data_IF_864717972448
#
_entry.id   IF_864717972448
#
_cell.length_a   1.000
_cell.length_b   1.000
_cell.length_c   1.000
_cell.angle_alpha   90.00
_cell.angle_beta   90.00
_cell.angle_gamma   90.00
#
_symmetry.space_group_name_H-M   'P 1'
#
loop_
_entity.id
_entity.type
_entity.pdbx_description
1 polymer ?
#
# COMPACT_ATOMS: atom_id res chain seq x y z
N UNK A 1 18.53 44.39 -6.01
CA UNK A 1 19.31 42.94 -6.28
C UNK A 1 18.48 42.04 -5.14
N UNK A 2 18.83 42.34 -3.82
CA UNK A 2 18.23 41.55 -2.78
C UNK A 2 16.62 40.82 -3.04
N UNK A 3 16.03 41.75 -3.31
CA UNK A 3 14.74 41.53 -3.50
C UNK A 3 14.15 40.17 -5.26
N UNK A 4 15.20 40.76 -5.53
CA UNK A 4 15.19 39.69 -7.01
C UNK A 4 15.66 38.29 -6.30
N UNK A 5 16.51 38.26 -5.65
CA UNK A 5 16.61 37.19 -4.84
C UNK A 5 16.03 36.36 -4.14
N UNK A 6 15.16 37.20 -3.49
CA UNK A 6 14.33 36.59 -2.70
C UNK A 6 13.21 36.02 -3.09
N UNK A 7 12.30 36.55 -4.22
CA UNK A 7 11.20 36.58 -4.96
C UNK A 7 11.86 34.79 -5.82
N UNK A 8 13.27 35.05 -6.07
CA UNK A 8 13.85 33.48 -7.39
C UNK A 8 13.56 32.48 -6.03
N UNK A 9 13.88 32.56 -4.65
CA UNK A 9 13.88 31.74 -3.61
C UNK A 9 12.61 31.25 -3.47
N UNK A 10 11.44 32.16 -3.35
CA UNK A 10 9.73 32.27 -3.22
C UNK A 10 9.34 31.13 -4.29
N UNK A 11 9.71 31.20 -5.34
CA UNK A 11 9.54 30.67 -6.80
C UNK A 11 9.92 29.54 -6.44
N UNK A 12 11.42 28.99 -5.94
CA UNK A 12 12.01 27.83 -6.28
C UNK A 12 11.15 27.06 -5.39
N UNK A 13 10.36 27.33 -4.00
CA UNK A 13 10.43 26.90 -3.10
C UNK A 13 8.73 25.94 -3.25
N UNK A 14 8.24 27.41 -3.94
CA UNK A 14 6.42 26.35 -4.51
C UNK A 14 6.81 25.59 -5.58
N UNK A 15 7.72 25.78 -6.35
CA UNK A 15 7.72 24.74 -7.67
C UNK A 15 8.03 23.41 -6.98
N UNK A 16 9.02 23.19 -6.16
CA UNK A 16 9.42 22.13 -5.35
C UNK A 16 7.89 21.38 -4.63
N UNK A 17 7.24 22.63 -4.12
CA UNK A 17 6.13 21.92 -3.27
C UNK A 17 5.05 21.55 -4.32
N UNK A 18 5.00 22.19 -5.61
CA UNK A 18 4.44 21.63 -6.63
C UNK A 18 4.83 19.99 -7.30
N UNK A 19 6.12 20.24 -7.17
CA UNK A 19 6.74 18.72 -7.90
C UNK A 19 6.58 17.76 -6.70
N UNK A 20 6.55 17.85 -5.69
CA UNK A 20 6.39 16.86 -4.42
C UNK A 20 4.97 16.88 -4.56
N UNK A 21 4.09 17.59 -4.51
CA UNK A 21 2.54 17.08 -4.09
C UNK A 21 2.03 16.31 -5.43
N UNK A 22 2.71 16.72 -7.20
CA UNK A 22 2.51 15.61 -8.55
C UNK A 22 2.49 14.56 -8.07
N UNK A 23 4.04 14.10 -7.72
CA UNK A 23 4.97 12.94 -7.28
C UNK A 23 4.32 11.96 -6.24
N UNK A 24 3.69 12.95 -5.26
CA UNK A 24 2.78 11.94 -4.18
C UNK A 24 1.35 11.48 -5.07
N UNK A 25 1.06 12.52 -5.67
CA UNK A 25 -0.22 11.82 -6.31
C UNK A 25 -0.11 10.82 -7.38
N UNK A 26 0.58 10.91 -8.16
CA UNK A 26 1.04 9.52 -8.78
C UNK A 26 1.25 8.34 -8.38
N UNK A 27 2.01 8.50 -7.04
CA UNK A 27 2.53 7.10 -6.02
C UNK A 27 1.32 7.07 -5.94
N UNK A 28 0.40 7.76 -5.12
CA UNK A 28 -1.03 7.33 -4.56
C UNK A 28 -1.92 6.86 -5.66
N UNK A 29 -1.85 7.18 -6.84
CA UNK A 29 -2.63 6.69 -8.22
C UNK A 29 -2.32 5.13 -8.23
N UNK A 30 -0.87 4.84 -8.13
CA UNK A 30 -0.30 3.69 -8.81
C UNK A 30 0.07 2.80 -8.12
N UNK A 31 -0.18 2.90 -6.80
CA UNK A 31 0.26 1.58 -5.45
C UNK A 31 -1.12 1.37 -4.67
N UNK A 32 -1.70 2.30 -4.86
CA UNK A 32 -3.77 2.69 -4.59
C UNK A 32 -4.03 0.58 -5.29
N UNK A 33 -3.69 0.37 -6.35
CA UNK A 33 -4.11 -0.45 -6.87
C UNK A 33 -3.01 -1.89 -6.46
N UNK A 34 -2.05 -1.65 -5.95
CA UNK A 34 -1.04 -3.06 -5.63
C UNK A 34 -1.86 -2.79 -4.35
N UNK A 35 -2.13 -2.36 -3.48
CA UNK A 35 -2.85 -2.25 -1.98
C UNK A 35 -4.23 -3.17 -2.47
N UNK A 36 -4.70 -3.10 -2.99
CA UNK A 36 -6.40 -3.77 -3.82
C UNK A 36 -6.11 -5.46 -4.55
N UNK A 37 -4.84 -5.21 -4.86
CA UNK A 37 -4.63 -6.94 -5.37
C UNK A 37 -3.81 -7.44 -3.97
N UNK A 38 -3.20 -6.84 -2.97
CA UNK A 38 -2.77 -7.21 -2.25
C UNK A 38 -4.35 -7.76 -1.12
N UNK A 39 -4.87 -6.93 -0.67
CA UNK A 39 -6.18 -7.32 0.03
C UNK A 39 -7.15 -7.86 -0.86
N UNK A 40 -7.43 -8.47 -1.72
CA UNK A 40 -8.18 -9.40 -2.64
C UNK A 40 -7.27 -10.84 -2.10
N UNK A 41 -5.92 -10.78 -2.84
CA UNK A 41 -5.23 -11.93 -2.20
C UNK A 41 -5.16 -12.32 -0.85
N UNK A 42 -5.17 -11.40 -0.13
CA UNK A 42 -5.29 -11.85 1.39
C UNK A 42 -6.70 -12.43 1.89
N UNK A 43 -7.62 -11.76 1.14
CA UNK A 43 -9.32 -12.45 0.84
C UNK A 43 -9.56 -13.68 0.46
N UNK A 44 -8.39 -14.25 -0.66
CA UNK A 44 -8.39 -15.73 -0.78
C UNK A 44 -7.92 -16.54 -0.21
N UNK A 45 -6.71 -16.44 0.92
CA UNK A 45 -5.65 -17.05 1.11
C UNK A 45 -5.77 -17.21 2.44
N UNK A 46 -6.24 -15.98 3.33
CA UNK A 46 -6.78 -16.08 4.67
C UNK A 46 -8.40 -16.35 4.76
N UNK A 47 -8.95 -17.22 5.25
CA UNK A 47 -10.50 -17.76 5.78
C UNK A 47 -10.82 -16.95 6.37
N UNK A 48 -10.23 -16.64 7.28
CA UNK A 48 -10.92 -15.80 8.72
C UNK A 48 -10.74 -14.11 8.15
N UNK A 49 -10.21 -13.68 7.31
CA UNK A 49 -10.09 -12.24 6.27
C UNK A 49 -11.25 -11.45 6.82
N UNK A 50 -12.50 -11.71 6.62
CA UNK A 50 -13.49 -11.11 6.56
C UNK A 50 -13.89 -10.25 8.07
N UNK A 51 -13.44 -11.26 9.24
CA UNK A 51 -13.72 -11.28 10.65
C UNK A 51 -12.37 -9.83 10.96
N UNK A 52 -11.40 -10.44 10.39
CA UNK A 52 -9.62 -9.51 10.61
C UNK A 52 -9.99 -8.10 10.40
N UNK A 53 -10.75 -8.43 8.84
CA UNK A 53 -11.01 -6.89 8.15
C UNK A 53 -11.96 -6.22 8.56
N UNK A 54 -13.13 -6.74 9.24
CA UNK A 54 -13.59 -5.77 10.10
C UNK A 54 -13.00 -5.56 11.55
N UNK A 55 -12.23 -5.80 12.14
CA UNK A 55 -11.55 -5.74 13.21
C UNK A 55 -10.89 -4.47 12.70
N UNK A 56 -9.84 -4.19 11.61
CA UNK A 56 -8.68 -3.53 11.86
C UNK A 56 -9.43 -2.25 11.18
N UNK A 57 -10.44 -2.16 10.14
CA UNK A 57 -11.21 -1.00 9.75
C UNK A 57 -12.39 -0.42 11.27
N UNK A 58 -12.79 -1.24 11.84
CA UNK A 58 -13.29 -0.93 13.45
C UNK A 58 -12.35 0.28 14.26
N UNK A 59 -11.10 -0.48 14.48
CA UNK A 59 -9.67 0.27 14.61
C UNK A 59 -9.25 1.26 14.43
N UNK A 60 -9.65 1.44 13.01
CA UNK A 60 -8.75 2.72 12.30
C UNK A 60 -9.92 3.77 12.47
N UNK A 61 -11.47 3.48 12.23
CA UNK A 61 -12.92 4.51 12.43
C UNK A 61 -12.55 4.94 13.84
N UNK A 62 -12.33 4.03 14.79
CA UNK A 62 -12.06 4.49 16.08
C UNK A 62 -11.19 5.15 16.65
N UNK A 63 -9.92 4.68 15.49
CA UNK A 63 -8.32 5.73 16.13
C UNK A 63 -8.04 4.71 16.97
N UNK A 64 -8.45 3.46 17.52
CA UNK A 64 -8.19 3.54 18.65
C UNK A 64 -6.81 2.75 18.53
N UNK A 65 -5.75 2.44 19.67
CA UNK A 65 -4.77 1.93 20.24
C UNK A 65 -4.84 0.18 19.87
N UNK A 66 -5.53 0.13 20.52
CA UNK A 66 -5.72 -1.56 20.41
C UNK A 66 -7.15 -2.43 19.93
N UNK A 67 -7.04 -3.54 20.05
CA UNK A 67 -8.41 -4.37 19.17
C UNK A 67 -9.18 -4.57 20.44
N UNK A 68 -10.42 -4.44 19.99
CA UNK A 68 -11.62 -5.12 20.76
C UNK A 68 -10.77 -6.35 21.57
N UNK A 69 -11.68 -6.95 22.74
CA UNK A 69 -11.42 -8.37 23.56
C UNK A 69 -12.32 -9.70 21.93
N UNK A 70 -13.26 -9.00 21.47
CA UNK A 70 -13.61 -10.19 20.53
C UNK A 70 -13.12 -10.32 19.34
N UNK A 71 -11.83 -9.26 19.11
CA UNK A 71 -11.40 -9.44 17.71
C UNK A 71 -9.74 -9.92 17.95
N UNK A 72 -9.55 -10.18 19.43
CA UNK A 72 -8.34 -10.35 19.51
C UNK A 72 -7.62 -11.66 18.98
N UNK A 73 -8.91 -12.97 18.58
CA UNK A 73 -8.53 -14.31 18.08
C UNK A 73 -8.26 -13.86 16.79
N UNK A 74 -9.07 -12.99 15.81
CA UNK A 74 -8.92 -13.18 14.46
C UNK A 74 -7.80 -12.19 14.47
N UNK A 75 -7.69 -11.23 15.05
CA UNK A 75 -6.23 -10.54 14.56
C UNK A 75 -5.13 -11.27 14.75
N UNK A 76 -5.08 -12.47 15.85
CA UNK A 76 -3.91 -13.47 16.30
C UNK A 76 -3.74 -14.13 15.57
N UNK A 77 -4.65 -15.02 15.00
CA UNK A 77 -4.34 -15.87 13.68
C UNK A 77 -4.36 -15.56 12.42
N UNK A 78 -4.49 -14.07 11.61
CA UNK A 78 -3.92 -12.90 10.58
C UNK A 78 -2.53 -12.52 11.09
N UNK A 79 -2.12 -12.68 12.37
CA UNK A 79 -0.75 -12.19 12.85
C UNK A 79 0.01 -13.60 12.46
N UNK A 80 -0.47 -14.51 12.79
CA UNK A 80 0.24 -15.90 12.37
C UNK A 80 0.53 -16.12 10.69
N UNK A 81 -0.50 -16.02 10.61
CA UNK A 81 -0.59 -16.25 8.72
C UNK A 81 0.40 -15.31 8.11
N UNK A 82 0.62 -13.71 8.64
CA UNK A 82 1.22 -12.85 8.06
C UNK A 82 3.15 -13.27 8.14
N UNK A 83 3.04 -14.03 9.22
CA UNK A 83 4.67 -14.65 9.50
C UNK A 83 5.53 -14.91 8.54
N UNK A 84 4.84 -16.13 7.62
CA UNK A 84 5.13 -16.26 6.26
C UNK A 84 5.71 -15.36 5.43
N UNK A 85 4.95 -14.44 5.12
CA UNK A 85 5.16 -13.48 4.28
C UNK A 85 6.71 -11.71 5.02
N UNK A 86 6.92 -12.30 6.12
CA UNK A 86 7.06 -11.24 6.99
C UNK A 86 6.76 -9.93 7.48
N UNK A 87 5.25 -10.30 7.44
CA UNK A 87 4.51 -8.87 7.51
C UNK A 87 3.80 -8.45 9.09
N UNK A 88 3.36 -7.54 9.47
CA UNK A 88 2.48 -7.66 10.71
C UNK A 88 1.05 -6.52 10.26
N UNK A 89 0.46 -6.73 10.98
CA UNK A 89 -1.19 -6.66 11.08
C UNK A 89 -0.73 -5.23 11.01
N UNK A 90 -0.30 -4.24 11.86
CA UNK A 90 0.26 -2.84 11.53
C UNK A 90 0.68 -2.65 9.63
N UNK A 91 1.43 -3.58 9.28
CA UNK A 91 1.58 -3.13 7.76
C UNK A 91 -0.03 -3.09 6.86
N UNK A 92 -0.55 -4.08 7.19
CA UNK A 92 -2.33 -3.81 6.96
C UNK A 92 -2.90 -2.42 7.28
N UNK A 93 -2.56 -2.50 8.48
CA UNK A 93 -3.19 -0.84 8.72
C UNK A 93 -2.89 0.44 7.94
N UNK A 94 -1.60 0.09 7.40
CA UNK A 94 -1.05 1.26 6.84
C UNK A 94 -1.57 0.95 5.49
N UNK A 95 -1.36 -0.33 4.86
CA UNK A 95 -2.09 0.10 3.42
C UNK A 95 -3.39 0.32 3.40
N UNK A 96 -4.36 -0.15 4.47
CA UNK A 96 -5.71 0.69 4.39
C UNK A 96 -5.94 1.73 4.93
N UNK A 97 -5.22 2.49 5.07
CA UNK A 97 -4.70 3.71 5.57
C UNK A 97 -4.58 4.48 4.73
N UNK A 98 -3.53 3.97 3.66
CA UNK A 98 -2.73 4.71 2.35
C UNK A 98 -4.09 4.50 1.38
N UNK A 99 -4.80 3.58 1.42
CA UNK A 99 -5.80 3.41 -0.08
C UNK A 99 -6.93 4.40 0.61
N UNK A 100 -7.43 4.41 1.55
CA UNK A 100 -8.75 5.56 2.14
C UNK A 100 -8.21 7.09 2.29
N UNK A 101 -6.43 7.52 2.08
CA UNK A 101 -5.93 8.60 1.59
C UNK A 101 -5.96 8.67 0.10
N UNK A 102 -5.65 7.99 -0.83
CA UNK A 102 -5.42 7.40 -2.21
C UNK A 102 -7.31 8.35 -2.77
N UNK A 103 -7.81 7.34 -2.29
CA UNK A 103 -9.44 7.67 -2.57
C UNK A 103 -9.93 8.64 -2.40
N UNK A 104 -9.65 9.55 -0.60
CA UNK A 104 -9.83 11.06 -0.50
C UNK A 104 -9.07 11.92 -1.74
N UNK A 105 -8.20 11.92 -2.04
CA UNK A 105 -7.36 13.24 -3.03
C UNK A 105 -7.87 12.88 -4.66
N UNK A 106 -8.26 11.32 -4.60
CA UNK A 106 -9.42 11.00 -6.32
C UNK A 106 -10.29 10.97 -6.51
N UNK A 107 -11.27 11.52 -5.18
CA UNK A 107 -12.65 11.00 -5.49
C UNK A 107 -13.63 12.49 -5.97
N UNK A 108 -12.91 12.91 -7.35
CA UNK A 108 -12.90 13.98 -8.14
C UNK A 108 -12.58 12.92 -9.43
N UNK A 109 -12.41 11.56 -9.81
CA UNK A 109 -12.62 11.37 -11.29
C UNK A 109 -11.50 11.33 -11.84
N UNK A 110 -10.40 12.33 -12.13
CA UNK A 110 -9.73 12.41 -12.50
C UNK A 110 -8.32 11.03 -12.56
N UNK A 111 -9.02 10.65 -14.06
CA UNK A 111 -8.29 9.70 -14.19
C UNK A 111 -6.60 10.52 -14.49
N UNK A 112 -5.74 10.13 -13.66
CA UNK A 112 -3.84 10.56 -14.12
C UNK A 112 -3.32 9.42 -14.97
N UNK A 113 -2.85 9.72 -15.78
CA UNK A 113 -2.28 8.71 -16.89
C UNK A 113 -0.84 8.07 -15.80
N UNK A 114 -1.81 6.91 -14.93
CA UNK A 114 -0.61 6.16 -14.64
C UNK A 114 0.85 5.54 -14.72
N UNK A 115 1.64 5.41 -13.73
CA UNK A 115 3.09 5.12 -14.42
C UNK A 115 2.56 3.28 -14.38
N UNK A 116 3.16 3.06 -14.79
CA UNK A 116 2.67 1.31 -15.21
C UNK A 116 3.00 0.31 -14.44
N UNK A 117 2.18 -0.18 -13.77
CA UNK A 117 2.49 -0.86 -12.32
C UNK A 117 3.76 -1.65 -12.65
N UNK A 118 4.30 -2.22 -13.56
CA UNK A 118 5.55 -2.60 -13.72
C UNK A 118 6.81 -2.00 -13.81
N UNK A 119 6.71 -0.33 -14.57
CA UNK A 119 7.47 0.32 -14.43
C UNK A 119 8.00 1.05 -12.76
N UNK A 120 6.42 1.45 -11.87
CA UNK A 120 6.56 1.26 -10.28
C UNK A 120 6.98 0.63 -9.71
N UNK A 121 7.16 -0.56 -10.26
CA UNK A 121 7.81 -1.58 -8.96
C UNK A 121 9.12 -1.85 -9.79
N UNK A 122 9.62 -1.55 -10.72
CA UNK A 122 10.99 -1.77 -11.25
C UNK A 122 11.97 -0.45 -10.25
N UNK A 123 11.46 1.18 -10.17
CA UNK A 123 11.52 2.00 -9.81
C UNK A 123 11.33 2.80 -7.91
N UNK A 124 10.80 1.12 -7.38
CA UNK A 124 10.31 1.17 -6.23
C UNK A 124 10.84 2.38 -5.15
N UNK A 125 12.07 1.51 -5.18
CA UNK A 125 13.51 2.31 -3.64
C UNK A 125 13.87 3.34 -4.64
N UNK A 126 13.96 3.78 -5.93
CA UNK A 126 14.23 5.53 -6.78
C UNK A 126 13.46 6.45 -6.32
N UNK A 127 12.37 5.85 -7.07
CA UNK A 127 11.01 7.04 -7.19
C UNK A 127 10.09 7.22 -5.64
N UNK A 128 10.19 6.02 -4.50
CA UNK A 128 9.07 6.48 -3.94
C UNK A 128 9.41 7.59 -3.23
N UNK A 129 8.33 8.40 -2.99
CA UNK A 129 8.33 9.88 -2.41
C UNK A 129 8.53 10.18 -1.10
N UNK A 130 9.52 11.13 -0.39
CA UNK A 130 9.67 11.24 1.00
C UNK A 130 8.46 11.47 1.64
N UNK A 131 7.54 12.73 0.94
CA UNK A 131 6.51 12.72 1.47
C UNK A 131 5.59 11.82 1.91
N UNK A 132 5.86 10.36 1.73
CA UNK A 132 4.77 8.90 2.10
C UNK A 132 5.51 8.16 2.30
N UNK A 133 6.68 8.39 3.24
CA UNK A 133 8.27 7.29 3.47
C UNK A 133 7.40 6.56 4.39
N UNK A 134 6.54 6.94 5.48
CA UNK A 134 5.66 6.20 6.49
C UNK A 134 5.17 4.91 5.88
N UNK A 135 5.00 4.56 4.42
CA UNK A 135 4.55 3.78 3.92
C UNK A 135 5.13 2.75 3.19
N UNK A 136 6.55 2.85 3.06
CA UNK A 136 7.54 2.88 2.14
C UNK A 136 7.96 1.30 2.61
N UNK A 137 8.54 0.65 4.00
CA UNK A 137 8.91 -0.32 3.95
C UNK A 137 7.73 -1.31 4.51
N UNK A 138 6.21 -0.78 4.38
CA UNK A 138 5.23 -1.89 4.60
C UNK A 138 4.94 -1.93 2.93
N UNK A 139 4.95 -1.13 2.10
CA UNK A 139 5.16 -1.38 0.87
C UNK A 139 6.01 -2.20 0.02
N UNK A 140 6.87 -2.38 0.58
CA UNK A 140 8.62 -3.27 0.37
C UNK A 140 7.77 -4.27 0.69
N UNK A 141 7.18 -4.59 1.89
CA UNK A 141 6.60 -6.20 1.89
C UNK A 141 5.37 -6.57 1.76
N UNK A 142 4.65 -5.81 1.47
CA UNK A 142 3.46 -6.25 0.30
C UNK A 142 3.70 -6.40 -0.86
N UNK A 143 4.78 -5.65 -1.58
CA UNK A 143 5.50 -5.93 -2.96
C UNK A 143 5.92 -7.82 -2.91
N UNK A 144 6.40 -7.50 -1.59
CA UNK A 144 7.14 -9.13 -1.40
C UNK A 144 6.29 -10.44 -1.79
N UNK A 145 5.31 -10.05 -0.99
CA UNK A 145 4.11 -11.06 -0.23
C UNK A 145 3.64 -11.28 -1.49
N UNK A 146 3.11 -9.95 -2.66
CA UNK A 146 2.65 -10.56 -3.84
C UNK A 146 3.35 -11.41 -5.05
N UNK A 147 5.16 -11.12 -4.77
CA UNK A 147 5.72 -12.02 -5.84
C UNK A 147 5.88 -13.52 -5.25
N UNK A 148 5.50 -13.50 -3.80
CA UNK A 148 5.79 -14.86 -3.51
C UNK A 148 4.41 -15.70 -3.35
N UNK A 149 3.46 -15.29 -3.64
CA UNK A 149 2.26 -15.64 -3.83
C UNK A 149 1.97 -15.71 -4.83
N UNK A 150 2.47 -15.44 -5.89
CA UNK A 150 2.31 -16.18 -7.29
C UNK A 150 3.60 -16.67 -7.92
N UNK A 151 4.62 -17.17 -7.03
CA UNK A 151 5.59 -17.59 -7.17
C UNK A 151 4.93 -19.12 -7.14
N UNK A 152 4.21 -19.46 -6.12
CA UNK A 152 3.46 -20.81 -5.55
C UNK A 152 1.96 -20.78 -6.21
N UNK A 153 1.66 -19.85 -7.12
CA UNK A 153 0.09 -20.05 -8.27
C UNK A 153 0.46 -20.74 -9.42
N UNK A 154 2.16 -20.15 -9.61
CA UNK A 154 2.66 -21.08 -10.66
C UNK A 154 3.34 -22.31 -10.80
N UNK A 155 3.68 -22.65 -9.48
CA UNK A 155 4.03 -24.42 -9.26
C UNK A 155 3.36 -24.82 -8.94
N UNK A 156 1.70 -24.65 -8.48
CA UNK A 156 0.74 -25.46 -8.85
C UNK A 156 0.32 -25.66 -9.90
N UNK A 157 0.58 -24.66 -11.22
CA UNK A 157 -0.13 -24.83 -12.12
C UNK A 157 0.81 -25.91 -12.87
N UNK A 158 1.82 -26.22 -12.93
CA UNK A 158 3.36 -26.94 -13.39
C UNK A 158 2.97 -28.05 -12.55
N UNK A 159 2.88 -28.55 -11.57
CA UNK A 159 2.89 -29.90 -11.15
C UNK A 159 1.47 -30.43 -11.34
N UNK A 160 0.61 -29.49 -11.83
CA UNK A 160 -1.02 -30.16 -12.27
C UNK A 160 -0.58 -30.78 -13.99
N UNK A 161 -0.03 -30.18 -14.15
CA UNK A 161 0.49 -30.39 -15.79
C UNK A 161 1.40 -31.37 -16.31
N UNK A 162 1.73 -31.85 -15.04
CA UNK A 162 2.73 -33.90 -15.12
C UNK A 162 1.74 -34.79 -15.11
N UNK A 163 0.85 -34.91 -15.31
CA UNK A 163 -0.20 -36.18 -15.57
C UNK A 163 -1.34 -35.47 -16.47
N UNK A 164 -0.89 -35.87 -17.57
CA UNK A 164 -0.97 -36.48 -19.23
C UNK A 164 -0.14 -36.88 -19.78
#
# INVERSE_FOLDING_TARGET
>A
METYKEGTKEILNILEEVINKLQSMETLAVYRDFVTDFIVELGVRFRDWPNAKSAIYSKIRQESVNYGQRDKECISKLQNFLQAVNMTVEDIELMIRFKKRSNKEFHKGENLKHLEPKEARENFEASFPDSLKAFKDSFRRVLNALDHWDKYRNSDMLTNNSCI
#
